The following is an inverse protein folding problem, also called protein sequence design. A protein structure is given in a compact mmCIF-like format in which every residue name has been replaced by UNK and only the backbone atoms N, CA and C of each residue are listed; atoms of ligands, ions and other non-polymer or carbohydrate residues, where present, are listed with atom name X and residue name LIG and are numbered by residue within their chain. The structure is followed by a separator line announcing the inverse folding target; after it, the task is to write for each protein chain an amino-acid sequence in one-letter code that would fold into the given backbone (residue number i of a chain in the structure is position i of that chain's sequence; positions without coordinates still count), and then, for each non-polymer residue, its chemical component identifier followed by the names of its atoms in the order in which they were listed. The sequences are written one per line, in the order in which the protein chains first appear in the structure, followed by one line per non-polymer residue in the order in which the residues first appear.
data_IF_160389997901
#
_entry.id   IF_160389997901
#
_cell.length_a   1.000
_cell.length_b   1.000
_cell.length_c   1.000
_cell.angle_alpha   90.00
_cell.angle_beta   90.00
_cell.angle_gamma   90.00
#
_symmetry.space_group_name_H-M   'P 1'
#
loop_
_entity.id
_entity.type
_entity.pdbx_description
1 polymer ?
#
# COMPACT_ATOMS: atom_id res chain seq x y z
N UNK A 1 24.34 7.01 -5.00
CA UNK A 1 23.14 7.20 -3.96
C UNK A 1 23.45 6.24 -3.37
N UNK A 2 23.58 6.30 -1.68
CA UNK A 2 23.48 5.47 -1.26
C UNK A 2 21.76 4.90 -0.33
N UNK A 3 21.67 3.47 -0.42
CA UNK A 3 20.39 2.80 -0.57
C UNK A 3 20.16 2.75 1.04
N UNK A 4 19.56 4.30 1.46
CA UNK A 4 19.44 4.32 2.75
C UNK A 4 18.20 3.57 3.24
N UNK A 5 18.69 2.94 4.50
CA UNK A 5 17.95 1.87 5.40
C UNK A 5 16.59 2.69 5.27
N UNK A 6 15.49 1.89 5.14
CA UNK A 6 14.51 1.93 5.88
C UNK A 6 14.55 1.86 7.17
N UNK A 7 14.25 2.75 8.01
CA UNK A 7 14.39 2.59 9.36
C UNK A 7 13.22 2.45 9.93
N UNK A 8 12.95 1.45 10.29
CA UNK A 8 11.83 0.66 10.99
C UNK A 8 11.93 -0.77 11.61
N UNK A 9 13.33 -0.75 11.61
CA UNK A 9 13.94 -2.10 12.43
C UNK A 9 13.65 -1.82 13.56
N UNK A 10 12.27 -2.38 14.31
CA UNK A 10 12.00 -2.35 15.70
C UNK A 10 10.80 -2.32 16.10
N UNK A 11 9.75 -1.67 15.94
CA UNK A 11 8.62 -1.38 15.98
C UNK A 11 7.64 -2.61 15.12
N UNK A 12 6.56 -2.91 16.06
CA UNK A 12 6.00 -3.74 15.87
C UNK A 12 4.81 -3.65 14.65
N UNK A 13 5.36 -3.65 13.27
CA UNK A 13 4.63 -2.95 11.85
C UNK A 13 3.42 -3.66 12.17
N UNK A 14 2.10 -2.70 12.19
CA UNK A 14 0.84 -3.49 12.25
C UNK A 14 0.35 -4.15 11.01
N UNK A 15 1.05 -4.68 9.97
CA UNK A 15 1.22 -5.41 8.78
C UNK A 15 1.47 -6.85 9.94
N UNK A 16 2.29 -6.81 10.23
CA UNK A 16 3.15 -7.70 10.75
C UNK A 16 2.20 -8.54 11.97
N UNK A 17 1.41 -7.56 12.64
CA UNK A 17 0.29 -8.13 13.83
C UNK A 17 -0.80 -8.57 13.21
N UNK A 18 -1.42 -7.77 11.93
CA UNK A 18 -2.63 -8.43 10.90
C UNK A 18 -2.47 -10.03 10.98
N UNK A 19 -1.28 -10.13 10.29
CA UNK A 19 -0.89 -11.51 9.63
C UNK A 19 -0.77 -12.08 10.40
N UNK A 20 -0.03 -12.39 11.62
CA UNK A 20 0.31 -13.20 12.53
C UNK A 20 -1.24 -13.35 13.48
N UNK A 21 -1.97 -12.76 13.46
CA UNK A 21 -3.74 -12.31 14.10
C UNK A 21 -4.10 -13.12 13.29
N UNK A 22 -4.44 -13.32 11.77
CA UNK A 22 -4.79 -13.98 10.69
C UNK A 22 -4.58 -15.87 11.02
N UNK A 23 -3.40 -16.07 11.09
CA UNK A 23 -2.72 -16.93 11.59
C UNK A 23 -3.12 -17.90 12.78
N UNK A 24 -3.14 -17.00 14.11
CA UNK A 24 -3.41 -17.20 15.33
C UNK A 24 -4.54 -17.37 15.34
N UNK A 25 -5.96 -16.43 14.17
CA UNK A 25 -7.31 -17.30 14.42
C UNK A 25 -7.65 -18.70 13.30
N UNK A 26 -7.30 -18.83 12.49
CA UNK A 26 -6.98 -19.75 12.10
C UNK A 26 -6.37 -20.84 12.69
N UNK A 27 -5.72 -20.97 13.39
CA UNK A 27 -4.55 -22.08 14.26
C UNK A 27 -5.64 -22.16 15.36
N UNK A 28 -6.66 -20.98 16.02
CA UNK A 28 -7.72 -21.19 16.99
C UNK A 28 -8.81 -21.84 16.80
N UNK A 29 -9.46 -21.99 15.49
CA UNK A 29 -10.41 -22.12 14.51
C UNK A 29 -10.87 -23.63 14.25
N UNK A 30 -9.35 -24.24 14.27
CA UNK A 30 -8.89 -25.08 13.66
C UNK A 30 -9.22 -25.59 11.96
N UNK A 31 -9.54 -24.43 11.59
CA UNK A 31 -9.64 -24.97 10.24
C UNK A 31 -8.43 -24.61 8.98
N UNK A 32 -8.36 -25.48 8.00
CA UNK A 32 -7.82 -25.70 7.16
C UNK A 32 -8.10 -24.37 6.12
N UNK A 33 -6.87 -24.22 5.18
CA UNK A 33 -7.53 -22.93 3.99
C UNK A 33 -8.23 -23.57 3.14
N UNK A 34 -8.42 -25.02 3.17
CA UNK A 34 -9.65 -25.29 1.92
C UNK A 34 -10.66 -25.34 2.78
N UNK A 35 -11.42 -25.34 3.72
CA UNK A 35 -12.21 -25.31 4.55
C UNK A 35 -12.72 -23.50 4.59
N UNK A 36 -11.44 -22.80 4.91
CA UNK A 36 -11.86 -21.47 4.93
C UNK A 36 -12.47 -20.90 3.50
N UNK A 37 -11.48 -21.64 2.36
CA UNK A 37 -12.08 -21.20 1.15
C UNK A 37 -13.79 -21.26 0.66
N UNK A 38 -13.97 -22.54 1.39
CA UNK A 38 -15.56 -23.04 1.03
C UNK A 38 -16.23 -22.07 1.53
N UNK A 39 -15.75 -21.41 2.80
CA UNK A 39 -16.50 -20.52 3.60
C UNK A 39 -17.06 -19.28 2.73
N UNK A 40 -15.55 -18.88 2.68
CA UNK A 40 -15.33 -17.53 2.14
C UNK A 40 -15.11 -17.09 0.36
N UNK A 41 -15.35 -18.01 -0.06
CA UNK A 41 -15.05 -18.05 -1.47
C UNK A 41 -14.11 -17.49 -2.26
N UNK A 42 -12.93 -17.03 -1.12
CA UNK A 42 -11.58 -16.76 -1.82
C UNK A 42 -10.43 -17.60 -1.96
N UNK A 43 -9.90 -17.94 -2.61
CA UNK A 43 -8.53 -18.88 -3.13
C UNK A 43 -7.72 -19.00 -2.12
N UNK A 44 -7.79 -20.08 -2.03
CA UNK A 44 -6.49 -20.80 -0.69
C UNK A 44 -4.95 -20.08 -1.08
N UNK A 45 -4.84 -20.32 -2.35
CA UNK A 45 -3.52 -18.97 -2.63
C UNK A 45 -3.65 -17.96 -2.20
N UNK A 46 -4.65 -17.18 -2.17
CA UNK A 46 -4.98 -15.91 -1.89
C UNK A 46 -5.01 -15.87 -0.32
N UNK A 47 -5.57 -16.28 0.50
CA UNK A 47 -5.98 -16.86 1.89
C UNK A 47 -3.89 -16.91 2.17
N UNK A 48 -2.94 -17.50 1.93
CA UNK A 48 -2.00 -17.85 2.46
C UNK A 48 -1.37 -16.75 2.06
N UNK A 49 -1.60 -16.25 0.95
CA UNK A 49 -0.48 -14.64 0.53
C UNK A 49 -1.26 -13.67 1.94
N UNK A 50 -2.29 -13.79 2.24
CA UNK A 50 -2.48 -12.57 3.40
C UNK A 50 -1.97 -13.26 4.86
N UNK A 51 -1.84 -14.34 5.10
CA UNK A 51 -1.48 -14.96 6.41
C UNK A 51 0.61 -14.64 6.66
N UNK A 52 0.80 -15.08 5.03
CA UNK A 52 2.22 -14.57 4.93
C UNK A 52 2.75 -13.21 5.33
N UNK A 53 1.57 -12.34 4.88
CA UNK A 53 2.04 -11.22 4.61
C UNK A 53 2.64 -10.71 3.25
N UNK A 54 2.63 -10.86 2.44
CA UNK A 54 2.83 -10.97 0.79
C UNK A 54 1.98 -9.89 0.04
N UNK A 55 0.47 -10.02 0.99
CA UNK A 55 -0.32 -9.46 0.70
C UNK A 55 -1.22 -9.13 1.75
N UNK A 56 -1.74 -7.49 1.68
CA UNK A 56 -2.57 -6.89 2.67
C UNK A 56 -4.11 -7.46 2.64
N UNK A 57 -4.83 -7.54 1.47
CA UNK A 57 -5.90 -7.59 1.24
C UNK A 57 -6.52 -6.49 1.12
N UNK A 58 -8.03 -7.22 0.61
CA UNK A 58 -9.09 -5.81 1.02
C UNK A 58 -9.87 -5.55 2.43
N UNK A 59 -10.86 -4.38 2.55
CA UNK A 59 -11.35 -4.59 3.76
C UNK A 59 -12.57 -5.39 3.56
N UNK A 60 -13.17 -5.85 2.55
CA UNK A 60 -14.22 -6.84 2.12
C UNK A 60 -13.97 -8.11 2.77
N UNK A 61 -12.62 -8.74 2.28
CA UNK A 61 -11.86 -10.00 2.69
C UNK A 61 -11.47 -10.07 3.92
N UNK A 62 -11.35 -8.69 5.06
CA UNK A 62 -11.21 -8.58 6.68
C UNK A 62 -12.85 -9.38 7.08
N UNK A 63 -13.54 -8.14 6.42
CA UNK A 63 -15.41 -8.40 7.17
C UNK A 63 -15.35 -9.81 6.72
N UNK A 64 -15.62 -10.57 5.61
CA UNK A 64 -16.00 -12.11 5.93
C UNK A 64 -15.10 -12.96 6.73
N UNK A 65 -13.53 -12.45 6.93
CA UNK A 65 -12.66 -13.13 7.71
C UNK A 65 -13.47 -13.10 8.83
N UNK A 66 -13.56 -12.12 9.47
CA UNK A 66 -14.48 -11.51 10.91
C UNK A 66 -15.68 -12.14 11.14
N UNK A 67 -16.22 -12.44 10.03
CA UNK A 67 -18.04 -13.22 10.46
C UNK A 67 -17.35 -14.46 10.36
N UNK A 68 -16.44 -15.02 9.70
CA UNK A 68 -16.11 -16.21 9.60
C UNK A 68 -15.86 -17.27 11.01
N UNK A 69 -14.93 -15.91 11.76
CA UNK A 69 -14.27 -16.04 13.30
C UNK A 69 -14.62 -15.56 14.12
N UNK A 70 -15.96 -15.13 13.78
CA UNK A 70 -17.07 -14.30 15.23
C UNK A 70 -16.40 -13.32 15.72
N UNK A 71 -15.07 -12.63 15.07
CA UNK A 71 -13.65 -11.40 15.15
C UNK A 71 -14.45 -10.21 15.35
N UNK A 72 -16.09 -9.92 14.90
CA UNK A 72 -16.77 -8.82 14.69
C UNK A 72 -15.89 -7.61 13.96
N UNK A 73 -15.43 -6.82 14.61
CA UNK A 73 -14.65 -5.74 13.42
C UNK A 73 -12.90 -5.35 13.78
N UNK A 74 -12.10 -6.72 14.46
CA UNK A 74 -11.03 -6.62 15.01
C UNK A 74 -9.92 -6.95 14.07
N UNK A 75 -10.69 -6.95 12.85
CA UNK A 75 -9.78 -7.81 11.84
C UNK A 75 -9.64 -6.20 10.89
N UNK A 76 -10.77 -5.91 11.00
CA UNK A 76 -10.95 -4.51 9.46
C UNK A 76 -10.63 -3.75 10.78
N UNK A 77 -10.05 -2.98 11.60
CA UNK A 77 -9.02 -2.24 12.28
C UNK A 77 -8.00 -2.20 12.32
N UNK A 78 -7.27 -3.64 12.40
CA UNK A 78 -6.02 -4.16 11.82
C UNK A 78 -5.91 -4.08 10.58
N UNK A 79 -6.43 -3.85 9.85
CA UNK A 79 -6.58 -3.54 7.93
C UNK A 79 -6.23 -2.16 7.96
N UNK A 80 -6.76 -1.42 9.09
CA UNK A 80 -6.84 0.05 8.59
C UNK A 80 -5.45 0.36 9.43
N UNK A 81 -4.91 -0.09 10.38
CA UNK A 81 -4.00 0.37 10.93
C UNK A 81 -2.33 0.18 9.68
N UNK A 82 -2.92 -1.51 9.61
CA UNK A 82 -1.69 -1.89 8.50
C UNK A 82 -1.22 -1.10 7.00
N UNK A 83 -2.89 -0.72 6.54
CA UNK A 83 -2.61 -0.23 5.74
C UNK A 83 -1.99 1.38 5.51
N UNK A 84 -1.96 2.36 6.70
CA UNK A 84 -1.61 3.26 7.01
C UNK A 84 -0.07 3.16 7.55
N UNK A 85 0.15 1.97 7.97
CA UNK A 85 1.70 1.03 7.96
C UNK A 85 2.50 1.11 6.67
N UNK A 86 1.38 1.30 5.66
CA UNK A 86 2.30 1.30 4.64
C UNK A 86 3.72 2.19 3.52
N UNK A 87 2.98 3.54 4.28
CA UNK A 87 3.83 4.76 4.01
C UNK A 87 4.71 4.80 5.06
N UNK A 88 6.50 4.95 4.50
CA UNK A 88 7.56 5.04 5.01
C UNK A 88 7.51 6.63 6.12
N UNK A 89 7.46 6.43 7.63
CA UNK A 89 7.85 7.38 8.56
C UNK A 89 7.60 8.70 7.75
N UNK A 90 8.83 9.37 7.17
CA UNK A 90 8.31 10.67 6.21
C UNK A 90 6.92 10.82 5.82
N UNK A 91 6.39 9.92 5.51
CA UNK A 91 5.10 10.33 4.84
C UNK A 91 3.47 10.25 5.78
N UNK A 92 3.74 9.37 6.68
CA UNK A 92 2.28 8.98 7.57
C UNK A 92 2.06 10.56 7.82
N UNK A 93 2.77 11.71 8.57
CA UNK A 93 2.32 13.06 8.95
C UNK A 93 1.75 13.73 7.50
N UNK A 94 1.53 13.19 6.22
CA UNK A 94 1.17 13.88 4.95
C UNK A 94 -0.10 13.20 4.88
N UNK A 95 -0.08 11.80 4.58
CA UNK A 95 -1.27 10.62 4.73
C UNK A 95 -2.33 11.45 6.03
N UNK A 96 -1.77 11.45 6.99
CA UNK A 96 -2.93 11.84 7.91
C UNK A 96 -3.33 13.29 7.67
N UNK A 97 -2.78 14.31 7.31
CA UNK A 97 -3.32 15.60 7.30
C UNK A 97 -4.20 15.56 5.63
N UNK A 98 -4.00 14.99 4.93
CA UNK A 98 -4.38 14.87 3.60
C UNK A 98 -5.78 14.23 3.49
N UNK A 99 -6.05 13.07 4.61
CA UNK A 99 -7.47 12.73 4.70
C UNK A 99 -8.35 13.61 5.34
N UNK A 100 -7.80 14.50 5.83
CA UNK A 100 -8.47 15.51 6.78
C UNK A 100 -9.14 17.07 5.86
N UNK A 101 -7.86 16.71 4.86
CA UNK A 101 -7.52 17.95 4.14
C UNK A 101 -9.15 18.19 2.98
N UNK A 102 -9.92 18.96 3.07
CA UNK A 102 -10.83 19.50 1.92
C UNK A 102 -10.04 20.24 1.08
N UNK A 103 -9.17 20.64 1.05
CA UNK A 103 -8.31 21.24 -0.42
C UNK A 103 -6.67 21.51 -0.04
N UNK A 104 -5.98 21.08 -1.34
CA UNK A 104 -4.42 20.86 -1.21
C UNK A 104 -3.81 22.39 -2.49
N UNK A 105 -3.26 23.07 -1.64
CA UNK A 105 -2.29 24.18 -2.12
C UNK A 105 -0.97 23.58 -2.63
N UNK A 106 -0.67 23.43 -3.94
CA UNK A 106 0.44 22.91 -4.08
C UNK A 106 1.94 23.40 -4.89
N UNK A 107 2.62 24.57 -4.42
CA UNK A 107 3.80 24.83 -4.66
C UNK A 107 4.75 24.09 -5.86
N UNK A 108 4.72 24.73 -7.30
CA UNK A 108 5.51 23.64 -8.24
C UNK A 108 6.46 25.11 -9.37
N UNK A 109 7.70 24.88 -8.74
CA UNK A 109 8.44 25.97 -9.71
C UNK A 109 9.25 25.73 -11.01
N UNK A 110 9.23 24.17 -11.12
CA UNK A 110 9.50 23.37 -12.05
C UNK A 110 9.00 22.48 -13.36
N UNK A 111 7.94 21.83 -12.67
CA UNK A 111 7.45 20.72 -12.89
C UNK A 111 5.85 21.11 -12.78
N UNK A 112 5.10 20.63 -13.54
CA UNK A 112 3.49 20.81 -13.81
C UNK A 112 2.76 19.80 -13.03
N UNK A 113 1.68 19.71 -12.27
CA UNK A 113 1.53 18.70 -11.40
C UNK A 113 0.56 18.14 -11.99
N UNK A 114 0.81 16.71 -11.45
CA UNK A 114 0.39 15.47 -12.25
C UNK A 114 -0.99 15.82 -12.91
N UNK A 115 -2.20 16.34 -12.49
CA UNK A 115 -3.73 16.60 -12.47
C UNK A 115 -3.63 17.24 -13.69
N UNK A 116 -2.38 18.28 -13.85
CA UNK A 116 -2.63 18.87 -14.84
C UNK A 116 -1.58 18.88 -16.62
N UNK A 117 -1.01 17.90 -15.93
CA UNK A 117 -0.09 16.71 -17.06
C UNK A 117 -0.74 16.40 -18.47
N UNK A 118 -0.85 16.55 -19.60
CA UNK A 118 -0.59 15.98 -21.12
C UNK A 118 -0.37 14.34 -20.60
N UNK A 119 -0.70 13.57 -21.43
CA UNK A 119 0.09 12.34 -21.48
C UNK A 119 1.44 12.48 -22.31
N UNK A 120 1.50 13.27 -23.20
CA UNK A 120 2.97 13.55 -23.91
C UNK A 120 3.97 14.12 -22.62
N UNK A 121 3.80 14.76 -21.95
CA UNK A 121 4.48 16.07 -20.90
C UNK A 121 4.75 14.71 -19.60
N UNK A 122 3.77 14.08 -19.43
CA UNK A 122 3.77 12.96 -18.20
C UNK A 122 4.89 11.64 -18.26
N UNK A 123 5.05 11.48 -19.88
CA UNK A 123 5.40 10.26 -20.44
C UNK A 123 7.10 10.77 -20.70
N UNK A 124 7.06 12.01 -20.94
CA UNK A 124 8.85 12.68 -20.86
C UNK A 124 9.17 12.84 -19.65
N UNK A 125 8.74 13.53 -18.72
CA UNK A 125 8.90 13.32 -17.59
C UNK A 125 9.47 11.82 -16.56
N UNK A 126 8.42 10.92 -16.22
CA UNK A 126 8.92 9.61 -16.07
C UNK A 126 9.99 9.47 -16.74
N UNK A 127 10.22 9.07 -18.25
CA UNK A 127 11.18 8.90 -18.69
C UNK A 127 12.70 9.48 -18.49
N UNK A 128 12.77 10.39 -17.96
CA UNK A 128 14.15 11.60 -17.29
C UNK A 128 14.17 11.04 -15.78
N UNK A 129 13.01 10.67 -15.40
CA UNK A 129 13.14 10.16 -13.36
C UNK A 129 13.56 8.40 -13.49
N UNK A 130 13.85 7.91 -14.58
CA UNK A 130 14.29 6.98 -14.84
C UNK A 130 15.51 6.78 -14.84
N UNK A 131 16.72 6.13 -13.24
CA UNK A 131 18.28 6.20 -13.34
C UNK A 131 18.47 4.88 -14.75
N UNK A 132 19.16 5.84 -15.69
CA UNK A 132 19.70 4.40 -16.67
C UNK A 132 19.37 4.69 -18.15
N UNK A 133 18.38 6.03 -18.33
CA UNK A 133 17.91 5.71 -19.36
C UNK A 133 18.87 7.29 -20.57
N UNK A 134 19.81 6.26 -20.91
CA UNK A 134 20.34 7.07 -21.92
C UNK A 134 19.32 7.36 -23.50
N UNK A 135 18.87 8.45 -23.17
CA UNK A 135 18.34 9.73 -23.93
C UNK A 135 18.97 10.40 -24.39
N UNK A 136 19.67 11.07 -24.97
CA UNK A 136 20.39 12.09 -25.62
C UNK A 136 19.41 13.44 -25.59
N UNK A 137 19.31 14.42 -24.33
CA UNK A 137 18.58 15.19 -24.50
C UNK A 137 18.79 16.37 -25.66
N UNK A 138 17.66 15.83 -26.34
CA UNK A 138 18.21 16.62 -27.71
C UNK A 138 17.08 18.29 -27.36
N UNK A 139 18.08 19.05 -27.00
CA UNK A 139 17.94 20.16 -26.73
C UNK A 139 16.93 20.86 -27.29
N UNK A 140 15.65 21.02 -26.84
CA UNK A 140 14.24 22.48 -27.15
C UNK A 140 15.15 23.28 -27.19
N UNK A 141 14.96 23.63 -28.64
CA UNK A 141 16.01 25.16 -29.16
C UNK A 141 14.43 25.59 -29.00
N UNK A 142 14.20 26.49 -27.79
CA UNK A 142 13.61 27.79 -28.10
C UNK A 142 14.00 28.62 -29.02
N UNK A 143 13.30 28.40 -30.35
CA UNK A 143 13.60 29.86 -30.89
C UNK A 143 12.65 30.64 -30.77
N UNK A 144 13.50 31.51 -30.35
CA UNK A 144 12.78 33.33 -29.97
C UNK A 144 12.40 33.65 -31.98
#
# INVERSE_FOLDING_TARGET
MPKRASDSSGEASARKMLHETLKRLRDRSGLSLEELHDETTYDRSYLHKLETGARLGSLEVMAALDKVYGTGEQLQQLWELARDDAFGSRFQRFMRLEREATVQYQYASSTIPGLLQTRAYATEVLEQARPGTRRRCRRMSTRA
#
